data_IF_492637639211
#
_entry.id   IF_492637639211
#
_cell.length_a   1.000
_cell.length_b   1.000
_cell.length_c   1.000
_cell.angle_alpha   90.00
_cell.angle_beta   90.00
_cell.angle_gamma   90.00
#
_symmetry.space_group_name_H-M   'P 1'
#
loop_
_entity.id
_entity.type
_entity.pdbx_description
1 polymer ?
#
# COMPACT_ATOMS: atom_id res chain seq x y z
N UNK A 1 10.78 -12.88 -6.31
CA UNK A 1 9.39 -12.18 -5.57
C UNK A 1 8.55 -11.39 -6.11
N UNK A 2 7.40 -12.13 -6.83
CA UNK A 2 5.85 -11.77 -7.70
C UNK A 2 5.33 -10.57 -6.96
N UNK A 3 4.82 -9.47 -7.31
CA UNK A 3 4.19 -8.70 -6.51
C UNK A 3 3.26 -8.11 -7.55
N UNK A 4 1.69 -7.93 -6.89
CA UNK A 4 0.49 -7.06 -7.59
C UNK A 4 0.03 -6.11 -6.26
N UNK A 5 -0.25 -4.91 -7.22
CA UNK A 5 -1.06 -4.07 -5.86
C UNK A 5 -2.04 -3.68 -7.11
N UNK A 6 -3.15 -3.76 -6.26
CA UNK A 6 -4.57 -3.66 -6.11
C UNK A 6 -5.03 -2.30 -5.52
N UNK A 7 -5.42 -1.15 -6.15
CA UNK A 7 -5.42 0.59 -5.78
C UNK A 7 -7.04 0.64 -6.21
N UNK A 8 -7.70 1.45 -5.34
CA UNK A 8 -8.62 2.17 -5.97
C UNK A 8 -8.31 3.60 -5.82
N UNK A 9 -8.23 4.73 -6.61
CA UNK A 9 -8.11 6.06 -6.91
C UNK A 9 -9.01 6.59 -7.52
N UNK A 10 -10.17 7.24 -7.19
CA UNK A 10 -11.21 7.67 -7.65
C UNK A 10 -11.32 9.34 -7.90
N UNK A 11 -10.38 10.26 -6.99
CA UNK A 11 -9.91 11.29 -6.58
C UNK A 11 -8.80 12.09 -6.65
N UNK A 12 -8.15 12.59 -7.32
CA UNK A 12 -7.20 13.56 -7.20
C UNK A 12 -5.70 12.30 -7.78
N UNK A 13 -5.92 11.12 -7.98
CA UNK A 13 -4.76 10.41 -8.13
C UNK A 13 -3.59 10.04 -7.15
N UNK A 14 -4.35 11.08 -5.99
CA UNK A 14 -3.42 10.57 -4.70
C UNK A 14 -2.56 8.70 -4.48
N UNK A 15 -3.75 7.68 -4.34
CA UNK A 15 -3.34 6.86 -3.76
C UNK A 15 -2.79 6.25 -5.14
N UNK A 16 -2.79 6.62 -6.30
CA UNK A 16 -2.24 5.76 -7.61
C UNK A 16 -0.79 6.19 -7.81
N UNK A 17 -0.48 7.72 -7.22
CA UNK A 17 1.08 7.60 -7.44
C UNK A 17 1.66 7.08 -5.88
N UNK A 18 1.05 7.04 -4.26
CA UNK A 18 1.53 6.01 -4.09
C UNK A 18 1.97 4.58 -4.39
N UNK A 19 0.94 3.84 -4.97
CA UNK A 19 1.14 2.93 -5.52
C UNK A 19 2.23 2.36 -7.03
N UNK A 20 2.04 3.54 -7.63
CA UNK A 20 3.05 3.67 -8.49
C UNK A 20 4.38 3.72 -8.14
N UNK A 21 5.13 4.67 -6.56
CA UNK A 21 5.83 4.65 -5.87
C UNK A 21 6.40 3.45 -5.36
N UNK A 22 5.72 2.73 -4.97
CA UNK A 22 5.66 1.28 -4.10
C UNK A 22 6.01 0.20 -5.49
N UNK A 23 5.10 0.11 -6.61
CA UNK A 23 5.69 -0.67 -7.65
C UNK A 23 7.00 -0.39 -8.26
N UNK A 24 6.90 0.79 -8.47
CA UNK A 24 8.79 0.72 -9.02
C UNK A 24 9.89 0.00 -8.40
N UNK A 25 9.57 0.69 -7.17
CA UNK A 25 10.25 -0.66 -6.01
C UNK A 25 10.13 -2.01 -5.90
N UNK A 26 9.13 -2.79 -6.13
CA UNK A 26 8.56 -3.81 -5.70
C UNK A 26 8.86 -4.77 -6.71
N UNK A 27 9.01 -3.66 -8.43
CA UNK A 27 8.09 -4.21 -9.92
C UNK A 27 7.09 -4.85 -9.76
N UNK A 28 6.10 -4.10 -9.41
CA UNK A 28 4.87 -4.69 -9.02
C UNK A 28 4.29 -4.91 -10.13
N UNK A 29 3.09 -5.75 -10.61
CA UNK A 29 2.04 -5.62 -11.44
C UNK A 29 0.77 -4.59 -10.25
N UNK A 30 0.18 -3.19 -11.12
CA UNK A 30 -0.44 -2.49 -10.87
C UNK A 30 -2.20 -2.44 -11.23
N UNK A 31 -2.83 -2.76 -10.94
CA UNK A 31 -4.86 -2.77 -11.05
C UNK A 31 -5.04 -1.99 -10.28
N UNK A 32 -5.92 -1.33 -11.06
CA UNK A 32 -7.24 -0.52 -10.78
C UNK A 32 -8.16 -1.70 -10.19
N UNK A 33 -9.01 -1.69 -9.05
CA UNK A 33 -9.87 -2.28 -9.00
C UNK A 33 -11.50 -2.08 -9.91
N UNK A 34 -11.54 -0.53 -10.52
CA UNK A 34 -12.17 -0.03 -11.13
C UNK A 34 -12.16 -0.45 -12.49
N UNK A 35 -11.08 -1.21 -12.94
CA UNK A 35 -10.67 -2.12 -13.93
C UNK A 35 -10.90 -3.55 -14.13
N UNK A 36 -11.16 -3.88 -15.04
CA UNK A 36 -11.48 -5.68 -15.02
C UNK A 36 -10.14 -6.30 -14.72
N UNK A 37 -11.02 -7.01 -13.39
CA UNK A 37 -9.82 -7.74 -12.87
C UNK A 37 -9.81 -9.07 -12.51
N UNK A 38 -11.41 -9.66 -13.29
CA UNK A 38 -11.19 -10.95 -13.78
C UNK A 38 -10.26 -11.99 -14.86
N UNK A 39 -9.85 -12.89 -14.00
CA UNK A 39 -8.74 -13.79 -14.30
C UNK A 39 -7.74 -13.53 -13.97
N UNK A 40 -7.49 -12.86 -12.95
CA UNK A 40 -5.79 -12.72 -12.42
C UNK A 40 -5.58 -13.73 -11.36
N UNK A 41 -4.30 -14.43 -11.94
CA UNK A 41 -4.31 -15.75 -11.01
C UNK A 41 -3.35 -15.24 -9.48
N UNK A 42 -3.87 -15.44 -8.44
CA UNK A 42 -2.95 -14.80 -7.33
C UNK A 42 -1.93 -15.76 -6.72
N UNK A 43 -2.38 -17.19 -7.32
CA UNK A 43 -1.01 -18.12 -7.26
C UNK A 43 0.30 -17.42 -7.42
N UNK A 44 0.16 -17.07 -8.47
CA UNK A 44 1.61 -16.24 -8.81
C UNK A 44 2.41 -15.35 -8.66
N UNK A 45 1.74 -15.08 -7.49
CA UNK A 45 2.22 -13.77 -6.40
C UNK A 45 2.55 -13.63 -5.13
N UNK A 46 3.77 -13.55 -4.42
CA UNK A 46 3.94 -13.70 -3.57
C UNK A 46 3.66 -12.84 -2.11
N UNK A 47 3.82 -11.42 -2.63
CA UNK A 47 3.04 -9.96 -2.43
C UNK A 47 2.31 -9.57 -3.02
N UNK A 48 0.54 -9.42 -2.12
CA UNK A 48 -0.22 -7.88 -2.70
C UNK A 48 -0.36 -7.19 -2.02
N UNK A 49 -0.61 -5.84 -2.46
CA UNK A 49 -1.04 -4.78 -2.18
C UNK A 49 -1.94 -4.56 -2.20
N UNK A 50 -3.00 -3.88 -1.11
CA UNK A 50 -4.05 -3.18 -1.33
C UNK A 50 -4.38 -1.83 -0.64
N UNK A 51 -4.52 -1.07 -1.41
CA UNK A 51 -4.71 0.84 -1.43
C UNK A 51 -6.05 1.43 -1.49
N UNK A 52 -6.43 2.32 -0.48
CA UNK A 52 -7.47 3.52 -1.01
C UNK A 52 -6.96 4.19 -0.35
N UNK A 53 -8.23 5.83 -0.83
CA UNK A 53 -8.00 6.72 -0.26
C UNK A 53 -8.91 6.54 1.18
N UNK A 54 -8.88 6.81 2.49
CA UNK A 54 -9.28 6.99 3.64
C UNK A 54 -10.80 8.34 3.46
N UNK A 55 -12.08 7.33 3.35
CA UNK A 55 -13.18 7.83 3.60
C UNK A 55 -13.98 7.82 4.84
N UNK A 56 -14.34 8.83 5.70
CA UNK A 56 -15.04 8.60 6.57
C UNK A 56 -14.47 7.55 7.62
N UNK A 57 -13.04 7.55 8.02
CA UNK A 57 -11.92 7.09 8.83
C UNK A 57 -11.91 5.38 8.40
N UNK A 58 -12.57 4.87 6.89
CA UNK A 58 -12.37 3.87 6.65
C UNK A 58 -11.50 3.75 5.43
N UNK A 59 -11.33 2.48 4.65
CA UNK A 59 -10.71 2.64 3.52
C UNK A 59 -12.10 2.21 2.55
N UNK A 60 -11.69 2.68 0.93
CA UNK A 60 -13.11 2.52 0.42
C UNK A 60 -14.00 1.22 0.41
N UNK A 61 -15.49 1.40 0.41
CA UNK A 61 -15.97 0.27 0.65
C UNK A 61 -15.89 -0.54 -0.70
N UNK A 62 -15.81 -0.35 -1.47
CA UNK A 62 -15.05 -0.81 -3.44
C UNK A 62 -14.16 -1.96 -2.88
N UNK A 63 -12.93 -1.37 -2.08
CA UNK A 63 -11.72 -1.77 -2.09
C UNK A 63 -12.12 -3.01 -0.58
N UNK A 64 -13.21 -2.76 0.19
CA UNK A 64 -13.37 -3.24 1.48
C UNK A 64 -14.37 -4.42 0.75
N UNK A 65 -15.50 -4.52 -0.43
CA UNK A 65 -15.89 -5.48 -0.82
C UNK A 65 -14.97 -6.07 -1.91
N UNK A 66 -14.04 -5.74 -2.92
CA UNK A 66 -13.37 -6.22 -3.51
C UNK A 66 -12.32 -7.52 -3.11
N UNK A 67 -11.80 -6.77 -1.94
CA UNK A 67 -10.63 -7.48 -1.12
C UNK A 67 -11.55 -9.13 -0.37
N UNK A 68 -12.90 -8.56 0.09
CA UNK A 68 -13.92 -9.75 0.99
C UNK A 68 -14.25 -11.39 -0.03
N UNK A 69 -13.86 -10.42 -1.61
CA UNK A 69 -13.86 -11.83 -2.79
C UNK A 69 -12.35 -12.41 -2.91
N UNK A 70 -11.27 -11.68 -2.92
CA UNK A 70 -10.21 -12.74 -3.14
C UNK A 70 -9.61 -14.17 -2.39
N UNK A 71 -9.38 -14.84 -2.78
CA UNK A 71 -8.64 -15.75 -2.29
C UNK A 71 -7.38 -15.56 -1.89
N UNK A 72 -7.29 -15.05 -0.23
CA UNK A 72 -6.36 -14.19 0.07
C UNK A 72 -5.55 -15.29 0.95
N UNK A 73 -5.77 -16.29 1.05
CA UNK A 73 -5.79 -17.39 2.30
C UNK A 73 -4.17 -17.85 2.30
N UNK A 74 -3.38 -17.56 3.19
CA UNK A 74 -1.72 -17.55 3.42
C UNK A 74 -0.90 -16.86 2.72
N UNK A 75 -1.46 -15.99 1.97
CA UNK A 75 -1.13 -14.87 0.93
C UNK A 75 -0.26 -14.02 2.07
N UNK A 76 0.54 -13.38 1.61
CA UNK A 76 1.22 -12.07 2.05
C UNK A 76 0.89 -11.18 1.31
N UNK A 77 0.50 -10.27 2.80
CA UNK A 77 -0.44 -8.66 1.97
C UNK A 77 0.44 -7.72 2.57
N UNK A 78 -0.04 -6.46 1.94
CA UNK A 78 0.39 -5.40 2.57
C UNK A 78 -0.98 -4.43 2.42
N UNK A 79 -1.11 -3.40 3.17
CA UNK A 79 -2.14 -2.28 3.57
C UNK A 79 -1.47 -0.71 3.07
N UNK A 80 -2.25 -0.01 2.01
CA UNK A 80 -1.75 1.31 1.74
C UNK A 80 -2.89 2.26 2.00
N UNK A 81 -2.67 3.70 2.21
CA UNK A 81 -3.84 4.20 2.47
C UNK A 81 -3.29 5.66 2.10
N UNK A 82 -3.83 6.28 1.50
CA UNK A 82 -4.08 8.32 1.17
C UNK A 82 -4.64 9.03 1.96
N UNK A 83 -4.79 9.64 3.09
CA UNK A 83 -6.22 10.46 3.96
C UNK A 83 -6.23 12.18 3.78
N UNK A 84 -7.36 12.48 4.20
CA UNK A 84 -7.05 13.88 3.88
C UNK A 84 -6.69 15.00 5.50
N UNK A 85 -6.64 13.97 6.79
CA UNK A 85 -6.73 14.13 7.86
C UNK A 85 -5.20 13.65 8.50
N UNK A 86 -4.66 14.18 9.77
CA UNK A 86 -3.72 13.72 10.03
C UNK A 86 -4.06 12.44 11.04
N UNK A 87 -3.00 11.29 10.71
CA UNK A 87 -3.72 9.85 11.10
C UNK A 87 -3.70 10.04 12.67
N UNK A 88 -5.15 9.41 13.02
CA UNK A 88 -5.90 9.54 14.45
C UNK A 88 -6.11 7.88 15.13
N UNK A 89 -5.13 6.88 14.19
CA UNK A 89 -5.35 5.69 13.98
C UNK A 89 -6.60 5.15 13.75
N UNK A 90 -6.50 3.37 13.61
CA UNK A 90 -7.69 2.84 13.27
C UNK A 90 -8.21 2.79 12.06
N UNK A 91 -7.57 4.15 11.01
CA UNK A 91 -8.18 3.56 9.43
C UNK A 91 -7.95 2.49 8.53
N UNK A 92 -7.11 1.11 9.08
CA UNK A 92 -7.39 0.24 8.66
C UNK A 92 -7.65 -0.86 9.07
N UNK A 93 -8.60 -0.64 10.40
CA UNK A 93 -9.03 -1.63 11.48
C UNK A 93 -10.14 -2.59 10.03
N UNK A 94 -11.49 -2.17 10.12
CA UNK A 94 -12.31 -2.72 9.00
C UNK A 94 -11.46 -3.96 7.76
N UNK A 95 -10.74 -3.08 7.20
CA UNK A 95 -9.51 -3.74 5.95
C UNK A 95 -9.11 -5.45 7.01
N UNK A 96 -7.98 -5.00 8.08
CA UNK A 96 -7.40 -5.57 8.68
C UNK A 96 -8.34 -6.70 9.08
N UNK A 97 -9.52 -6.65 9.35
CA UNK A 97 -10.54 -7.45 9.79
C UNK A 97 -10.78 -8.71 9.07
N UNK A 98 -10.99 -8.06 7.67
CA UNK A 98 -11.56 -8.81 6.57
C UNK A 98 -10.36 -9.58 6.15
N UNK A 99 -9.21 -9.01 6.42
CA UNK A 99 -7.66 -10.37 6.39
C UNK A 99 -7.56 -10.95 7.19
N UNK A 100 -7.95 -10.95 7.98
CA UNK A 100 -8.02 -11.67 9.60
C UNK A 100 -8.85 -12.94 9.56
N UNK A 101 -9.98 -12.81 9.01
CA UNK A 101 -11.34 -13.69 8.50
C UNK A 101 -10.27 -14.62 7.33
N UNK A 102 -9.88 -13.71 6.36
CA UNK A 102 -9.66 -14.12 5.58
C UNK A 102 -8.08 -15.83 5.19
N UNK A 103 -7.63 -15.57 6.60
CA UNK A 103 -6.34 -15.85 7.18
C UNK A 103 -5.28 -15.75 6.28
N UNK A 104 -5.24 -14.07 6.09
CA UNK A 104 -3.91 -13.89 5.41
C UNK A 104 -2.82 -13.34 6.13
N UNK A 105 -1.94 -12.90 5.50
CA UNK A 105 -0.63 -12.78 6.28
C UNK A 105 -0.29 -11.29 6.17
N UNK A 106 -1.48 -10.25 7.16
CA UNK A 106 -0.45 -9.08 7.25
C UNK A 106 0.64 -9.02 7.25
N UNK A 107 1.85 -8.23 6.41
CA UNK A 107 2.68 -7.88 6.65
C UNK A 107 3.12 -6.64 7.02
N UNK A 108 2.75 -5.53 6.75
CA UNK A 108 2.63 -4.06 7.15
C UNK A 108 1.76 -2.71 6.54
N UNK A 109 2.04 -1.85 7.26
CA UNK A 109 0.55 -1.03 6.79
C UNK A 109 1.49 0.21 6.99
N UNK A 110 1.33 0.90 5.40
CA UNK A 110 1.65 2.68 5.03
C UNK A 110 0.35 3.39 5.52
N UNK A 111 0.61 4.85 5.64
CA UNK A 111 -0.46 6.15 4.98
C UNK A 111 0.23 7.07 5.06
N UNK A 112 -0.24 8.36 4.29
CA UNK A 112 -0.05 9.43 4.18
C UNK A 112 -0.78 10.20 3.95
N UNK A 113 -0.32 11.42 3.96
CA UNK A 113 -1.41 12.58 3.40
C UNK A 113 -1.64 12.80 2.08
N UNK A 114 -2.60 13.01 1.73
CA UNK A 114 -3.23 13.25 0.02
C UNK A 114 -4.10 14.29 -0.13
N UNK A 115 -3.67 15.20 -1.17
CA UNK A 115 -4.73 16.49 -1.69
C UNK A 115 -6.49 16.33 -1.41
N UNK A 116 -7.45 17.14 -1.03
CA UNK A 116 -8.54 16.18 -0.82
C UNK A 116 -9.29 18.06 -1.01
N UNK A 117 -9.99 18.05 -2.47
CA UNK A 117 -10.78 19.00 -2.69
C UNK A 117 -12.72 18.46 -2.79
N UNK A 118 -12.72 17.75 -1.69
CA UNK A 118 -14.22 17.52 -1.53
C UNK A 118 -15.00 18.03 -0.27
N UNK A 119 -16.20 17.96 -0.03
CA UNK A 119 -16.96 18.71 0.61
C UNK A 119 -16.56 20.30 1.10
N UNK A 120 -16.31 20.89 2.61
CA UNK A 120 -15.98 21.96 2.74
C UNK A 120 -14.59 22.21 1.93
N UNK A 121 -13.91 21.24 1.95
CA UNK A 121 -12.99 21.91 1.42
C UNK A 121 -13.07 22.43 -0.18
N UNK A 122 -14.03 22.56 -0.97
CA UNK A 122 -13.59 22.91 -1.93
C UNK A 122 -14.49 24.51 -2.16
N UNK A 123 -14.68 24.87 -0.91
CA UNK A 123 -14.75 26.64 -0.98
C UNK A 123 -13.49 27.44 -0.52
N UNK A 124 -12.15 26.72 0.18
CA UNK A 124 -10.60 26.54 -0.08
C UNK A 124 -9.94 26.48 -1.09
N UNK A 125 -10.67 25.81 -2.57
CA UNK A 125 -9.77 25.13 -3.50
C UNK A 125 -8.58 24.12 -3.09
N UNK A 126 -9.26 23.46 -2.01
CA UNK A 126 -8.64 22.24 -1.50
C UNK A 126 -7.92 22.18 -0.36
N UNK A 127 -7.95 21.19 0.50
CA UNK A 127 -6.68 20.87 1.65
C UNK A 127 -5.84 19.86 1.51
N UNK A 128 -4.63 20.12 2.25
CA UNK A 128 -2.93 19.28 2.09
C UNK A 128 -2.61 19.61 0.53
N UNK A 129 -2.87 21.15 0.06
CA UNK A 129 -2.78 21.08 -1.81
C UNK A 129 -0.94 20.59 -1.61
N UNK A 130 -0.25 20.30 -2.88
CA UNK A 130 0.86 19.75 -3.39
C UNK A 130 1.10 18.28 -2.41
N UNK A 131 -0.03 17.27 -1.90
CA UNK A 131 0.22 16.05 -1.70
C UNK A 131 -0.38 15.47 -2.03
N UNK A 132 0.39 13.90 -2.18
CA UNK A 132 1.19 13.46 -2.08
C UNK A 132 3.05 14.43 -2.61
N UNK A 133 3.61 14.34 -1.86
CA UNK A 133 4.09 15.28 -1.81
C UNK A 133 5.78 14.20 -2.19
N UNK A 134 6.74 14.86 -2.48
CA UNK A 134 8.03 13.88 -2.82
C UNK A 134 8.64 13.46 -1.40
N UNK A 135 8.78 13.95 -0.39
CA UNK A 135 8.68 13.22 0.67
C UNK A 135 7.88 11.87 1.09
N UNK A 136 6.58 11.55 0.82
CA UNK A 136 5.91 10.85 0.78
C UNK A 136 5.77 9.97 -0.13
N UNK A 137 6.26 10.15 -1.30
CA UNK A 137 6.83 9.22 -2.53
C UNK A 137 7.71 8.50 -1.98
N UNK A 138 8.91 9.20 -1.75
CA UNK A 138 10.20 9.01 -0.72
C UNK A 138 9.64 8.05 0.57
N UNK A 139 9.24 8.05 1.44
CA UNK A 139 8.59 7.16 2.44
C UNK A 139 7.77 5.93 1.73
N UNK A 140 7.00 6.26 1.23
CA UNK A 140 6.24 5.35 -0.26
C UNK A 140 7.34 3.85 -0.41
N UNK A 141 8.57 4.58 -0.78
CA UNK A 141 9.62 3.81 -1.31
C UNK A 141 10.60 2.58 -0.43
N UNK A 142 10.86 3.94 0.62
CA UNK A 142 11.12 3.26 1.83
C UNK A 142 10.50 1.90 2.61
N UNK A 143 9.47 2.32 2.38
CA UNK A 143 7.87 1.47 3.06
C UNK A 143 8.22 -0.56 2.15
N UNK A 144 8.46 -0.01 0.69
CA UNK A 144 8.36 -0.95 -0.40
C UNK A 144 9.95 -2.04 -0.23
N UNK A 145 10.81 -0.90 -0.18
CA UNK A 145 12.14 -1.57 0.30
C UNK A 145 11.92 -2.76 1.56
N UNK A 146 11.36 -1.93 2.85
CA UNK A 146 11.10 -2.59 4.03
C UNK A 146 10.39 -3.96 4.27
N UNK A 147 9.73 -4.04 3.02
CA UNK A 147 8.51 -5.06 3.08
C UNK A 147 9.60 -6.13 1.98
N UNK A 148 10.47 -5.62 1.22
CA UNK A 148 11.34 -6.91 0.28
C UNK A 148 12.40 -7.46 1.49
N UNK A 149 12.73 -6.51 2.25
CA UNK A 149 14.03 -7.03 3.36
C UNK A 149 12.71 -8.02 4.50
N UNK A 150 11.68 -7.80 4.34
CA UNK A 150 10.87 -8.59 5.31
C UNK A 150 10.51 -10.43 5.04
N UNK A 151 10.40 -9.80 3.65
CA UNK A 151 10.23 -11.34 2.67
C UNK A 151 11.47 -12.09 2.01
N UNK A 152 12.70 -11.69 2.24
CA UNK A 152 13.73 -12.44 2.03
C UNK A 152 14.09 -13.32 2.95
N UNK A 153 14.32 -14.48 2.83
CA UNK A 153 14.25 -15.54 3.55
C UNK A 153 15.78 -15.23 4.17
N UNK A 154 16.67 -15.73 5.22
CA UNK A 154 17.31 -15.31 6.19
C UNK A 154 19.16 -15.92 5.45
N UNK A 155 18.28 -17.10 5.14
CA UNK A 155 19.49 -17.81 4.45
C UNK A 155 19.77 -17.35 2.70
N UNK A 156 19.43 -16.12 2.25
CA UNK A 156 19.81 -15.55 1.05
C UNK A 156 20.49 -14.69 1.28
N UNK A 157 21.40 -14.95 0.14
CA UNK A 157 22.78 -14.35 -0.07
C UNK A 157 23.08 -12.82 0.03
N UNK A 158 21.70 -12.69 -0.69
CA UNK A 158 21.25 -11.03 -0.57
C UNK A 158 21.03 -10.66 0.42
N UNK A 159 20.40 -11.02 1.54
CA UNK A 159 19.91 -10.75 2.85
C UNK A 159 21.60 -10.50 3.53
N UNK A 160 22.42 -11.35 3.78
CA UNK A 160 23.93 -11.24 4.04
C UNK A 160 24.37 -9.85 3.67
N UNK A 161 24.39 -9.29 2.08
CA UNK A 161 24.88 -7.95 1.62
C UNK A 161 24.53 -7.46 2.21
N UNK A 162 22.86 -7.08 2.54
CA UNK A 162 22.50 -6.00 2.83
C UNK A 162 22.40 -5.72 4.22
N UNK A 163 22.77 -6.75 4.96
CA UNK A 163 23.04 -6.47 6.55
C UNK A 163 24.63 -5.95 6.77
N UNK A 164 25.68 -6.45 6.22
CA UNK A 164 27.08 -6.05 5.61
C UNK A 164 27.29 -4.39 5.12
N UNK A 165 26.58 -4.03 4.17
CA UNK A 165 26.31 -2.71 3.86
C UNK A 165 25.72 -1.66 4.51
N UNK A 166 24.55 -2.26 5.49
CA UNK A 166 23.89 -1.37 6.59
C UNK A 166 25.15 -1.21 7.69
N UNK A 167 25.71 -2.06 8.03
CA UNK A 167 26.75 -2.15 8.95
C UNK A 167 28.04 -1.55 8.67
N UNK A 168 28.49 -1.46 7.39
CA UNK A 168 29.63 -0.71 7.04
C UNK A 168 28.95 0.82 7.05
N UNK A 169 28.14 1.09 7.20
CA UNK A 169 27.59 2.98 7.06
C UNK A 169 27.20 3.12 8.38
N UNK A 170 27.12 2.18 9.31
CA UNK A 170 27.13 3.02 10.92
C UNK A 170 28.43 2.88 11.76
N UNK A 171 29.14 2.95 10.72
CA UNK A 171 30.69 2.71 11.43
C UNK A 171 32.04 3.87 10.43
N UNK A 172 31.34 4.36 9.28
CA UNK A 172 31.83 5.17 8.76
C UNK A 172 31.12 6.70 8.74
#
# INVERSE_FOLDING_TARGET
MKTIIFYSSTYNGNTLKIAESMAAVLSADLVSIESETSGIDLSKYDLIGLGSAIHFAEHNIQLQRFVSALPLQEKNVFIFSTRCRPFIGGYHKALKEILKRQRANLIDEFSCVGFDKTGPWVLINGYNKNRPNTNDLFKARLFAEKLQQKLIPLSSPLKKQLQNTSKALLFA
#
